data_IF_144514028699
#
_entry.id   IF_144514028699
#
_cell.length_a   1.000
_cell.length_b   1.000
_cell.length_c   1.000
_cell.angle_alpha   90.00
_cell.angle_beta   90.00
_cell.angle_gamma   90.00
#
_symmetry.space_group_name_H-M   'P 1'
#
loop_
_entity.id
_entity.type
_entity.pdbx_description
1 polymer ?
#
# COMPACT_ATOMS: atom_id res chain seq x y z
N UNK A 1 -7.86 -24.94 -15.64
CA UNK A 1 -9.39 -23.77 -15.91
C UNK A 1 -9.39 -22.61 -15.86
N UNK A 2 -8.42 -22.38 -15.45
CA UNK A 2 -8.28 -21.06 -15.75
C UNK A 2 -8.61 -20.16 -16.77
N UNK A 3 -7.84 -20.86 -18.03
CA UNK A 3 -7.61 -20.14 -19.38
C UNK A 3 -8.92 -20.49 -20.39
N UNK A 4 -9.94 -21.21 -19.88
CA UNK A 4 -11.23 -21.10 -20.38
C UNK A 4 -12.23 -19.71 -19.57
N UNK A 5 -11.99 -19.87 -18.67
CA UNK A 5 -12.53 -18.48 -17.90
C UNK A 5 -12.30 -17.53 -18.16
N UNK A 6 -10.81 -17.23 -18.50
CA UNK A 6 -10.89 -16.04 -18.81
C UNK A 6 -10.76 -15.13 -19.89
N UNK A 7 -10.87 -16.45 -21.02
CA UNK A 7 -11.39 -16.01 -22.14
C UNK A 7 -13.05 -15.89 -22.35
N UNK A 8 -14.01 -16.56 -21.37
CA UNK A 8 -15.33 -16.59 -21.16
C UNK A 8 -15.81 -14.83 -20.34
N UNK A 9 -14.73 -14.39 -19.84
CA UNK A 9 -15.17 -13.09 -19.58
C UNK A 9 -15.57 -12.05 -20.23
N UNK A 10 -16.45 -11.31 -19.91
CA UNK A 10 -16.88 -10.29 -20.68
C UNK A 10 -15.56 -9.19 -20.83
N UNK A 11 -15.52 -8.32 -21.73
CA UNK A 11 -14.00 -7.35 -22.14
C UNK A 11 -13.87 -6.64 -20.99
N UNK A 12 -14.93 -5.58 -20.67
CA UNK A 12 -15.16 -4.92 -18.84
C UNK A 12 -15.00 -5.50 -17.97
N UNK A 13 -14.64 -6.93 -17.90
CA UNK A 13 -14.65 -7.67 -16.06
C UNK A 13 -13.17 -7.88 -16.44
N UNK A 14 -12.33 -8.43 -17.98
CA UNK A 14 -10.72 -8.33 -17.99
C UNK A 14 -10.45 -7.05 -17.31
N UNK A 15 -10.73 -5.99 -18.14
CA UNK A 15 -10.14 -4.60 -17.76
C UNK A 15 -10.04 -4.08 -16.43
N UNK A 16 -11.70 -4.51 -15.85
CA UNK A 16 -11.65 -4.38 -14.12
C UNK A 16 -10.17 -4.94 -13.47
N UNK A 17 -10.24 -6.14 -13.94
CA UNK A 17 -9.22 -6.80 -13.20
C UNK A 17 -7.93 -6.65 -13.28
N UNK A 18 -7.40 -6.25 -14.52
CA UNK A 18 -5.97 -5.73 -14.94
C UNK A 18 -5.92 -4.39 -14.22
N UNK A 19 -6.57 -3.55 -14.41
CA UNK A 19 -6.88 -2.33 -13.68
C UNK A 19 -6.39 -2.55 -11.96
N UNK A 20 -7.52 -3.04 -11.06
CA UNK A 20 -7.35 -3.05 -10.04
C UNK A 20 -5.90 -3.76 -9.64
N UNK A 21 -5.19 -4.79 -10.02
CA UNK A 21 -4.16 -5.34 -10.15
C UNK A 21 -2.76 -4.59 -10.45
N UNK A 22 -2.98 -3.29 -11.45
CA UNK A 22 -1.94 -2.07 -11.32
C UNK A 22 -2.02 -1.34 -10.49
N UNK A 23 -3.53 -1.02 -10.07
CA UNK A 23 -3.59 -0.13 -8.62
C UNK A 23 -3.78 -0.42 -7.86
N UNK A 24 -3.01 -1.69 -7.17
CA UNK A 24 -2.47 -2.37 -6.16
C UNK A 24 -1.10 -2.33 -6.20
N UNK A 25 -0.66 -3.14 -7.46
CA UNK A 25 0.67 -2.71 -7.16
C UNK A 25 1.61 -1.73 -7.05
N UNK A 26 1.15 -0.61 -8.11
CA UNK A 26 1.58 0.68 -7.84
C UNK A 26 1.36 1.20 -6.21
N UNK A 27 0.30 0.90 -5.21
CA UNK A 27 -0.10 1.14 -4.16
C UNK A 27 0.84 0.75 -3.34
N UNK A 28 1.38 -0.39 -3.33
CA UNK A 28 2.42 -1.11 -2.39
C UNK A 28 3.68 -0.69 -3.15
N UNK A 29 4.28 -0.62 -4.00
CA UNK A 29 5.39 0.17 -4.79
C UNK A 29 5.68 1.54 -4.29
N UNK A 30 4.52 2.53 -3.98
CA UNK A 30 4.82 3.45 -3.83
C UNK A 30 4.95 3.46 -1.69
N UNK A 31 3.88 2.76 -1.36
CA UNK A 31 4.39 2.59 0.25
C UNK A 31 5.07 1.98 0.85
N UNK A 32 5.83 0.97 -0.28
CA UNK A 32 7.37 0.32 0.30
C UNK A 32 8.25 1.78 -0.38
N UNK A 33 8.19 2.33 -1.22
CA UNK A 33 9.05 3.76 -1.32
C UNK A 33 8.77 4.76 0.01
N UNK A 34 7.58 5.11 0.41
CA UNK A 34 7.40 5.70 1.33
C UNK A 34 7.98 5.20 2.65
N UNK A 35 8.14 4.37 3.24
CA UNK A 35 8.45 2.86 4.29
C UNK A 35 9.92 3.07 4.20
N UNK A 36 10.67 3.02 2.57
CA UNK A 36 11.96 3.17 2.99
C UNK A 36 12.46 4.35 3.30
N UNK A 37 12.28 5.64 3.09
CA UNK A 37 12.47 6.41 3.11
C UNK A 37 12.02 6.98 4.37
N UNK A 38 11.46 6.12 5.44
CA UNK A 38 10.87 6.97 6.27
C UNK A 38 11.57 6.52 7.52
N UNK A 39 12.31 6.96 8.92
CA UNK A 39 12.46 6.62 10.08
C UNK A 39 11.60 5.74 10.84
N UNK A 40 11.87 4.86 11.69
CA UNK A 40 11.18 3.89 12.76
C UNK A 40 10.04 4.89 13.36
N UNK A 41 10.99 5.96 14.24
CA UNK A 41 10.20 7.23 14.95
C UNK A 41 8.65 7.82 14.05
N UNK A 42 8.89 7.80 12.68
CA UNK A 42 7.76 8.34 11.91
C UNK A 42 6.99 6.94 11.33
N UNK A 43 7.15 6.10 12.06
CA UNK A 43 6.23 5.28 11.73
C UNK A 43 5.28 4.57 12.84
N UNK A 44 4.23 4.45 13.41
CA UNK A 44 3.29 3.81 14.00
C UNK A 44 3.69 2.26 14.04
N UNK A 45 3.85 1.97 15.15
CA UNK A 45 4.79 0.35 14.86
C UNK A 45 5.70 0.24 14.63
N UNK A 46 6.18 -1.02 14.59
CA UNK A 46 7.30 -1.58 13.97
C UNK A 46 7.55 -1.68 12.67
N UNK A 47 8.38 -1.07 12.06
CA UNK A 47 9.10 -0.76 10.62
C UNK A 47 8.56 -2.00 9.74
N UNK A 48 9.34 -2.91 10.39
CA UNK A 48 9.81 -4.37 9.73
C UNK A 48 8.85 -4.92 9.69
N UNK A 49 7.38 -4.56 10.52
CA UNK A 49 5.95 -5.46 10.32
C UNK A 49 5.32 -4.91 8.85
N UNK A 50 5.33 -3.70 8.99
CA UNK A 50 4.77 -3.15 7.90
C UNK A 50 5.55 -3.52 6.12
N UNK A 51 6.85 -3.60 6.47
CA UNK A 51 7.83 -4.36 5.54
C UNK A 51 7.44 -5.29 5.13
N UNK A 52 7.25 -6.09 5.86
CA UNK A 52 6.43 -7.74 5.74
C UNK A 52 5.27 -7.74 5.65
N UNK A 53 4.34 -7.41 5.80
CA UNK A 53 2.87 -6.74 5.56
C UNK A 53 2.83 -6.55 4.01
N UNK A 54 3.57 -5.22 3.65
CA UNK A 54 3.64 -5.01 2.77
C UNK A 54 4.12 -5.63 1.65
N UNK A 55 4.92 -6.52 1.85
CA UNK A 55 5.85 -7.59 0.70
C UNK A 55 5.08 -8.73 0.97
N UNK A 56 4.53 -9.36 1.31
CA UNK A 56 4.16 -10.95 1.53
C UNK A 56 2.77 -11.04 1.64
N UNK A 57 1.80 -9.97 2.17
CA UNK A 57 0.20 -10.03 2.23
C UNK A 57 -0.36 -9.58 0.73
N UNK A 58 -1.08 -10.57 0.10
CA UNK A 58 -2.01 -9.96 -0.60
C UNK A 58 -3.26 -9.77 -0.36
N UNK A 59 -3.59 -8.53 -0.76
CA UNK A 59 -4.74 -7.87 0.41
C UNK A 59 -5.77 -6.97 -0.86
N UNK A 60 -5.74 -6.98 -2.42
CA UNK A 60 -5.81 -5.74 -3.12
C UNK A 60 -6.35 -4.75 -2.60
N UNK A 61 -5.35 -3.97 -2.39
CA UNK A 61 -5.11 -2.58 -1.98
C UNK A 61 -5.59 -2.57 -0.58
N UNK A 62 -5.95 -2.94 0.09
CA UNK A 62 -6.51 -2.84 1.33
C UNK A 62 -5.49 -2.38 2.57
N UNK A 63 -4.07 -3.01 2.75
CA UNK A 63 -2.68 -2.86 3.31
C UNK A 63 -2.45 -2.16 2.87
N UNK A 64 -1.58 -2.03 1.91
CA UNK A 64 -1.60 -0.08 0.98
C UNK A 64 -2.00 0.86 2.08
N UNK A 65 -3.34 0.87 1.45
CA UNK A 65 -4.50 2.22 2.28
C UNK A 65 -4.27 2.32 3.59
N UNK A 66 -3.90 0.92 4.27
CA UNK A 66 -3.96 0.97 6.06
C UNK A 66 -2.75 2.02 6.42
N UNK A 67 -1.50 1.37 5.53
CA UNK A 67 -0.18 2.21 5.77
C UNK A 67 -0.69 3.26 5.78
N UNK A 68 -1.16 4.13 4.61
CA UNK A 68 -1.13 5.97 4.40
C UNK A 68 -2.06 6.27 5.22
N UNK A 69 -3.22 5.58 5.69
CA UNK A 69 -3.92 6.06 6.49
C UNK A 69 -3.32 6.20 8.04
N UNK A 70 -3.05 4.91 8.55
CA UNK A 70 -2.48 4.52 9.89
C UNK A 70 -1.30 4.06 9.75
N UNK A 71 -0.42 3.44 9.23
CA UNK A 71 1.12 3.38 9.72
C UNK A 71 1.84 4.84 9.51
N UNK A 72 1.91 5.83 8.72
CA UNK A 72 2.53 6.86 9.21
C UNK A 72 1.92 7.82 10.11
N UNK A 73 3.08 8.42 10.75
CA UNK A 73 3.02 9.32 11.71
C UNK A 73 3.19 10.34 10.91
N UNK A 74 2.16 11.71 11.23
CA UNK A 74 2.38 13.19 10.56
C UNK A 74 4.20 13.79 11.50
N UNK A 75 4.58 14.51 11.05
CA UNK A 75 5.65 15.07 11.06
C UNK A 75 5.44 15.76 12.35
N UNK A 76 6.04 15.51 13.40
CA UNK A 76 5.72 16.79 14.59
C UNK A 76 6.27 18.13 14.28
N UNK A 77 5.52 19.06 13.91
CA UNK A 77 5.53 20.13 14.01
C UNK A 77 6.26 20.68 15.52
N UNK A 78 7.57 21.22 16.01
CA UNK A 78 7.40 21.44 17.13
C UNK A 78 7.10 22.99 16.95
N UNK A 79 6.24 23.42 18.13
CA UNK A 79 5.83 24.76 18.32
C UNK A 79 6.65 25.38 18.14
N UNK A 80 7.05 26.49 17.30
CA UNK A 80 8.18 27.31 17.85
C UNK A 80 7.42 28.16 18.75
N UNK A 81 7.76 27.74 19.75
CA UNK A 81 7.92 28.72 21.41
C UNK A 81 8.31 29.72 21.29
N UNK A 82 8.05 31.17 20.65
CA UNK A 82 8.18 32.03 20.48
C UNK A 82 8.42 32.60 22.25
N UNK A 83 9.29 33.20 22.50
CA UNK A 83 9.73 33.54 23.84
C UNK A 83 9.14 35.09 24.28
#
# INVERSE_FOLDING_TARGET
MAGTLWKNLHPAGKAVIVALTVLDAGLRAVALRDLAGRDARQVNGPRWLWRAALGLVTSSGVLPVAYFLRGRKPATVTPISGG
#
